data_IF_249702878099
#
_entry.id   IF_249702878099
#
_cell.length_a   1.000
_cell.length_b   1.000
_cell.length_c   1.000
_cell.angle_alpha   90.00
_cell.angle_beta   90.00
_cell.angle_gamma   90.00
#
_symmetry.space_group_name_H-M   'P 1'
#
loop_
_entity.id
_entity.type
_entity.pdbx_description
1 polymer ?
#
# COMPACT_ATOMS: atom_id res chain seq x y z
N UNK A 1 16.72 40.40 23.14
CA UNK A 1 15.60 40.06 22.26
C UNK A 1 15.58 38.72 21.27
N UNK A 2 14.82 37.87 22.05
CA UNK A 2 14.87 36.54 21.96
C UNK A 2 13.78 36.33 21.33
N UNK A 3 14.03 35.97 20.24
CA UNK A 3 12.92 35.13 19.33
C UNK A 3 12.74 34.00 19.52
N UNK A 4 12.35 33.57 20.21
CA UNK A 4 12.02 32.32 20.65
C UNK A 4 10.93 31.62 19.98
N UNK A 5 10.85 31.13 18.52
CA UNK A 5 10.15 30.26 17.77
C UNK A 5 9.77 29.41 18.67
N UNK A 6 8.09 28.29 18.25
CA UNK A 6 7.88 28.28 19.53
C UNK A 6 8.08 26.19 19.11
N UNK A 7 8.54 26.01 19.90
CA UNK A 7 9.32 24.13 19.97
C UNK A 7 7.55 23.50 20.03
N UNK A 8 6.41 24.27 20.17
CA UNK A 8 5.10 23.79 20.19
C UNK A 8 4.64 23.44 19.20
N UNK A 9 5.06 23.57 17.50
CA UNK A 9 4.31 23.19 16.36
C UNK A 9 4.86 21.59 16.07
N UNK A 10 6.28 21.64 16.49
CA UNK A 10 6.47 20.05 16.33
C UNK A 10 5.67 18.63 16.76
N UNK A 11 5.09 19.04 18.32
CA UNK A 11 4.29 18.28 18.81
C UNK A 11 2.91 17.90 17.96
N UNK A 12 2.60 18.86 17.43
CA UNK A 12 0.76 18.72 17.15
C UNK A 12 1.03 18.16 15.58
N UNK A 13 1.96 18.20 14.87
CA UNK A 13 2.60 17.50 13.70
C UNK A 13 1.72 15.95 13.85
N UNK A 14 2.29 15.33 15.08
CA UNK A 14 2.48 13.66 15.67
C UNK A 14 1.20 13.02 15.69
N UNK A 15 0.15 14.63 15.75
CA UNK A 15 -1.57 13.75 15.78
C UNK A 15 -2.08 14.27 14.88
N UNK A 16 -1.57 14.95 13.93
CA UNK A 16 -2.16 15.04 12.31
C UNK A 16 -1.86 14.19 11.61
N UNK A 17 -2.86 13.46 10.90
CA UNK A 17 -2.52 12.58 10.13
C UNK A 17 -2.53 13.27 8.87
N UNK A 18 -1.21 13.24 8.10
CA UNK A 18 -1.17 14.55 6.98
C UNK A 18 -1.48 13.24 5.98
N UNK A 19 -2.04 14.05 5.01
CA UNK A 19 -2.02 12.86 3.84
C UNK A 19 -0.77 12.96 2.61
N UNK A 20 -0.58 11.95 1.88
CA UNK A 20 0.54 11.57 1.61
C UNK A 20 0.56 12.13 0.37
N UNK A 21 1.78 12.95 -0.53
CA UNK A 21 1.96 13.85 -1.68
C UNK A 21 1.36 12.84 -2.67
N UNK A 22 0.62 12.93 -3.88
CA UNK A 22 0.43 12.46 -4.94
C UNK A 22 1.77 11.53 -5.46
N UNK A 23 2.30 12.53 -5.64
CA UNK A 23 3.92 11.77 -6.01
C UNK A 23 4.78 10.89 -5.37
N UNK A 24 4.56 10.40 -4.04
CA UNK A 24 4.74 9.38 -3.16
C UNK A 24 4.08 8.40 -3.21
N UNK A 25 2.63 8.39 -3.83
CA UNK A 25 1.74 7.84 -3.44
C UNK A 25 1.91 6.67 -4.89
N UNK A 26 2.58 7.48 -5.78
CA UNK A 26 2.53 7.11 -7.53
C UNK A 26 4.04 6.27 -7.53
N UNK A 27 4.96 6.71 -6.55
CA UNK A 27 6.15 5.35 -6.32
C UNK A 27 6.28 4.36 -5.52
N UNK A 28 4.44 4.25 -4.36
CA UNK A 28 4.57 2.91 -4.12
C UNK A 28 3.73 2.39 -5.53
N UNK A 29 2.77 2.88 -6.01
CA UNK A 29 1.79 2.31 -7.20
C UNK A 29 2.71 1.48 -7.91
N UNK A 30 4.19 2.21 -8.58
CA UNK A 30 4.84 1.73 -9.48
C UNK A 30 5.98 0.60 -8.94
N UNK A 31 6.13 0.62 -7.44
CA UNK A 31 7.00 -0.21 -6.63
C UNK A 31 5.94 -1.77 -6.70
N UNK A 32 4.74 -1.51 -6.14
CA UNK A 32 3.81 -2.62 -5.94
C UNK A 32 3.69 -3.19 -7.43
N UNK A 33 3.65 -2.36 -8.33
CA UNK A 33 3.73 -3.02 -10.07
C UNK A 33 4.83 -3.79 -10.62
N UNK A 34 5.87 -3.58 -9.72
CA UNK A 34 7.15 -3.98 -10.07
C UNK A 34 7.00 -5.54 -9.85
N UNK A 35 6.06 -5.87 -9.10
CA UNK A 35 6.27 -7.36 -8.77
C UNK A 35 5.04 -8.12 -9.83
N UNK A 36 5.80 -9.19 -10.64
CA UNK A 36 4.96 -9.41 -11.76
C UNK A 36 3.62 -9.97 -11.07
N UNK A 37 3.58 -10.39 -10.21
CA UNK A 37 2.07 -11.26 -10.08
C UNK A 37 1.38 -10.37 -9.66
N UNK A 38 1.21 -9.00 -9.06
CA UNK A 38 0.21 -8.33 -9.09
C UNK A 38 -0.33 -7.80 -10.12
N UNK A 39 -1.62 -7.90 -10.40
CA UNK A 39 -2.51 -7.92 -11.55
C UNK A 39 -3.26 -6.75 -11.10
N UNK A 40 -3.75 -6.17 -10.42
CA UNK A 40 -4.30 -5.16 -9.99
C UNK A 40 -4.07 -4.55 -8.40
N UNK A 41 -4.17 -2.92 -8.08
CA UNK A 41 -4.14 -2.70 -7.22
C UNK A 41 -5.93 -1.87 -6.83
N UNK A 42 -6.22 -2.36 -5.92
CA UNK A 42 -7.84 -2.50 -5.70
C UNK A 42 -7.73 -0.84 -4.89
N UNK A 43 -6.66 -0.67 -4.06
CA UNK A 43 -6.53 0.62 -3.16
C UNK A 43 -4.75 0.29 -2.95
N UNK A 44 -4.42 1.66 -2.26
CA UNK A 44 -3.51 2.40 -1.96
C UNK A 44 -3.64 3.16 -1.10
N UNK A 45 -3.43 3.55 0.34
CA UNK A 45 -3.74 4.70 1.14
C UNK A 45 -2.63 4.33 2.12
N UNK A 46 -1.34 5.91 2.06
CA UNK A 46 -0.38 6.03 2.83
C UNK A 46 -1.21 7.67 3.49
N UNK A 47 -0.55 6.80 4.91
CA UNK A 47 -1.03 7.68 6.45
C UNK A 47 0.64 8.32 6.61
N UNK A 48 0.89 9.50 6.62
CA UNK A 48 2.02 9.91 7.45
C UNK A 48 2.04 10.01 9.14
N UNK A 49 2.27 9.87 9.76
CA UNK A 49 2.03 9.47 11.69
C UNK A 49 3.94 10.35 11.73
N UNK A 50 3.67 11.98 12.19
CA UNK A 50 5.10 12.72 12.19
C UNK A 50 5.77 12.06 10.78
N UNK A 51 7.15 11.89 11.19
CA UNK A 51 7.89 11.10 10.49
C UNK A 51 8.55 9.76 9.57
N UNK A 52 6.99 9.02 10.12
CA UNK A 52 6.79 7.60 9.64
C UNK A 52 5.41 7.48 8.82
N UNK A 53 5.79 6.73 8.04
CA UNK A 53 4.47 5.96 6.87
C UNK A 53 3.87 4.87 6.88
N UNK A 54 2.53 4.71 7.39
CA UNK A 54 2.25 3.38 7.19
C UNK A 54 0.99 3.33 5.92
N UNK A 55 1.50 2.09 5.31
CA UNK A 55 0.66 2.13 3.97
C UNK A 55 0.03 0.86 4.30
N UNK A 56 -1.66 1.17 3.70
CA UNK A 56 -2.56 -0.19 3.65
C UNK A 56 -2.72 0.03 2.15
N UNK A 57 -2.59 -1.32 1.64
CA UNK A 57 -2.30 -1.73 0.34
C UNK A 57 -3.54 -2.84 -0.20
N UNK A 58 -4.42 -3.18 -1.01
CA UNK A 58 -5.33 -3.53 -1.12
C UNK A 58 -4.71 -4.68 -3.12
N UNK A 59 -4.54 -5.89 -3.43
CA UNK A 59 -3.92 -6.28 -4.59
C UNK A 59 -4.59 -7.53 -4.86
N UNK A 60 -4.72 -7.44 -6.17
CA UNK A 60 -5.36 -8.79 -6.78
C UNK A 60 -4.30 -9.76 -7.63
N UNK A 61 -4.08 -10.86 -7.05
CA UNK A 61 -2.98 -11.77 -7.09
C UNK A 61 -3.78 -12.75 -7.77
N UNK A 62 -3.04 -13.85 -9.15
CA UNK A 62 -3.70 -15.13 -9.86
C UNK A 62 -5.07 -15.73 -8.62
N UNK A 63 -5.81 -16.17 -8.93
CA UNK A 63 -6.52 -17.33 -7.88
C UNK A 63 -6.02 -18.52 -7.77
N UNK A 64 -5.05 -18.64 -8.68
CA UNK A 64 -4.33 -20.67 -8.68
C UNK A 64 -3.24 -20.47 -7.75
N UNK A 65 -2.77 -18.93 -7.32
CA UNK A 65 -1.57 -19.12 -6.07
C UNK A 65 -1.97 -19.75 -4.83
N UNK A 66 -0.68 -20.64 -4.09
CA UNK A 66 -1.28 -21.16 -3.23
C UNK A 66 -0.62 -20.13 -1.71
N UNK A 67 -1.55 -19.89 -0.33
CA UNK A 67 -1.58 -19.49 0.07
C UNK A 67 0.01 -19.07 0.32
N UNK A 68 1.48 -19.96 0.75
CA UNK A 68 2.38 -19.78 1.07
C UNK A 68 2.57 -18.91 -0.50
N UNK A 69 2.62 -18.86 -1.91
CA UNK A 69 2.88 -18.04 -2.39
C UNK A 69 2.20 -16.28 -2.91
N UNK A 70 0.96 -16.87 -2.09
CA UNK A 70 0.45 -15.35 -1.52
C UNK A 70 1.08 -14.78 -0.74
N UNK A 71 1.79 -15.26 0.36
CA UNK A 71 2.34 -14.93 1.54
C UNK A 71 3.73 -14.39 0.97
N UNK A 72 4.64 -14.93 0.14
CA UNK A 72 6.26 -14.72 -0.46
C UNK A 72 5.83 -13.01 -1.70
N UNK A 73 4.61 -13.07 -1.94
CA UNK A 73 4.54 -12.10 -2.97
C UNK A 73 4.00 -10.85 -1.92
N UNK A 74 3.09 -11.10 -0.71
CA UNK A 74 3.30 -9.80 0.29
C UNK A 74 4.02 -9.44 0.47
N UNK A 75 5.41 -10.58 1.37
CA UNK A 75 6.56 -10.05 1.60
C UNK A 75 7.34 -9.29 0.65
N UNK A 76 7.68 -9.90 -0.33
CA UNK A 76 7.97 -9.24 -1.41
C UNK A 76 7.72 -7.40 -1.79
N UNK A 77 6.49 -7.56 -2.27
CA UNK A 77 5.76 -5.95 -1.70
C UNK A 77 6.23 -5.51 -0.53
N UNK A 78 6.17 -5.62 0.84
CA UNK A 78 6.68 -5.12 1.83
C UNK A 78 8.19 -4.95 1.73
N UNK A 79 8.94 -5.48 2.03
CA UNK A 79 10.54 -5.32 1.15
C UNK A 79 10.54 -4.60 0.17
N UNK A 80 10.19 -4.57 -0.74
CA UNK A 80 10.88 -3.50 -2.02
C UNK A 80 10.43 -2.06 -1.71
N UNK A 81 8.96 -1.60 -0.73
CA UNK A 81 8.72 -0.72 -0.42
C UNK A 81 9.79 -0.09 0.89
N UNK A 82 10.00 -0.80 1.81
CA UNK A 82 10.69 -0.51 2.81
C UNK A 82 12.23 -0.06 2.50
N UNK A 83 12.85 -0.98 1.89
CA UNK A 83 14.46 -0.78 0.80
C UNK A 83 14.25 0.57 0.55
N UNK A 84 13.51 0.88 -0.45
CA UNK A 84 13.09 2.51 -1.23
C UNK A 84 12.99 3.28 -0.40
N UNK A 85 11.75 3.61 0.80
CA UNK A 85 11.37 4.11 1.24
C UNK A 85 11.98 3.98 3.02
N UNK A 86 12.94 4.40 3.02
CA UNK A 86 13.43 4.55 4.91
C UNK A 86 12.37 5.12 6.01
N UNK A 87 11.24 6.02 5.33
CA UNK A 87 10.56 6.70 6.34
C UNK A 87 9.61 5.54 6.65
N UNK A 88 9.11 4.82 5.44
CA UNK A 88 7.62 3.15 6.01
C UNK A 88 8.05 2.16 7.26
N UNK A 89 7.02 2.55 8.08
CA UNK A 89 7.33 1.65 9.13
C UNK A 89 6.92 0.66 8.91
N UNK A 90 5.47 0.35 8.74
CA UNK A 90 4.83 -0.48 8.63
C UNK A 90 4.07 -0.41 6.83
N UNK A 91 3.91 -1.75 6.39
CA UNK A 91 3.15 -2.34 4.99
C UNK A 91 2.69 -2.82 5.57
N UNK A 92 0.84 -2.56 5.79
CA UNK A 92 -0.28 -3.76 5.44
C UNK A 92 -1.06 -4.34 3.90
N UNK A 93 -0.28 -5.66 3.87
CA UNK A 93 -1.11 -5.81 2.82
C UNK A 93 -2.71 -6.94 2.60
N UNK A 94 -3.40 -6.42 1.65
CA UNK A 94 -4.60 -7.16 1.62
C UNK A 94 -4.61 -8.12 0.48
N UNK A 95 -4.37 -9.39 0.40
CA UNK A 95 -4.90 -10.10 -1.56
C UNK A 95 -6.07 -10.14 -1.63
N UNK A 96 -6.18 -9.80 -2.49
CA UNK A 96 -7.29 -10.64 -3.49
C UNK A 96 -7.40 -11.39 -4.18
N UNK A 97 -8.47 -12.37 -4.25
CA UNK A 97 -7.99 -13.25 -5.77
C UNK A 97 -8.54 -12.57 -7.09
N UNK A 98 -7.38 -12.53 -8.33
CA UNK A 98 -8.28 -12.09 -9.55
C UNK A 98 -8.00 -13.33 -10.26
N UNK A 99 -9.64 -13.65 -11.06
CA UNK A 99 -10.14 -13.99 -11.54
C UNK A 99 -9.38 -13.67 -13.24
N UNK A 100 -8.82 -14.08 -14.05
CA UNK A 100 -8.56 -13.90 -15.63
C UNK A 100 -10.34 -14.04 -15.70
N UNK A 101 -10.64 -12.79 -16.43
CA UNK A 101 -11.93 -13.59 -17.28
C UNK A 101 -11.40 -14.13 -18.25
N UNK A 102 -11.76 -15.35 -18.46
CA UNK A 102 -12.18 -16.10 -19.55
C UNK A 102 -13.14 -15.25 -20.51
N UNK A 103 -13.20 -15.24 -21.20
CA UNK A 103 -13.70 -14.60 -22.33
C UNK A 103 -14.89 -14.92 -22.74
N UNK A 104 -15.63 -16.15 -22.54
CA UNK A 104 -16.62 -16.89 -22.43
C UNK A 104 -17.09 -18.15 -21.82
N UNK A 105 -17.44 -17.55 -20.46
CA UNK A 105 -18.71 -17.93 -19.75
C UNK A 105 -20.19 -16.65 -18.85
N UNK A 106 -21.30 -16.68 -19.15
CA UNK A 106 -21.89 -15.70 -18.57
C UNK A 106 -22.14 -15.70 -17.17
N UNK A 107 -21.82 -14.33 -16.45
CA UNK A 107 -22.11 -14.15 -15.18
C UNK A 107 -23.40 -14.29 -14.63
N UNK A 108 -23.01 -15.47 -13.84
CA UNK A 108 -23.78 -16.27 -13.02
C UNK A 108 -24.52 -15.11 -11.95
N UNK A 109 -25.01 -13.78 -11.83
CA UNK A 109 -26.64 -13.21 -11.15
C UNK A 109 -26.44 -13.81 -10.15
N UNK A 110 -25.60 -14.03 -8.82
CA UNK A 110 -26.74 -14.41 -7.86
C UNK A 110 -26.02 -13.28 -6.91
N UNK A 111 -26.22 -11.73 -6.66
CA UNK A 111 -26.43 -11.22 -5.67
C UNK A 111 -27.09 -11.52 -4.75
N UNK A 112 -26.97 -12.28 -3.05
CA UNK A 112 -27.81 -12.40 -2.20
C UNK A 112 -26.63 -11.93 -1.24
#
# INVERSE_FOLDING_TARGET
METRLPVLLLHIDVLMEKTISPEKLKEYEELVFSVPEVKRIDRLRARAFGQYVMIDVRVGIPARLSVQEGHDISRKIKQIIMEQHNDVEEVLIHLNPWYEENNNEPMCLDQI
#
